data_IF_816186985970
#
_entry.id   IF_816186985970
#
_cell.length_a   1.000
_cell.length_b   1.000
_cell.length_c   1.000
_cell.angle_alpha   90.00
_cell.angle_beta   90.00
_cell.angle_gamma   90.00
#
_symmetry.space_group_name_H-M   'P 1'
#
loop_
_entity.id
_entity.type
_entity.pdbx_description
1 polymer ?
#
# COMPACT_ATOMS: atom_id res chain seq x y z
N UNK A 1 9.61 7.05 -8.29
CA UNK A 1 9.08 5.45 -8.59
C UNK A 1 8.53 5.37 -10.18
N UNK A 2 8.24 4.60 -10.56
CA UNK A 2 8.06 4.74 -12.02
C UNK A 2 6.43 4.19 -12.33
N UNK A 3 5.99 3.36 -10.63
CA UNK A 3 4.98 2.82 -10.59
C UNK A 3 3.76 3.85 -10.27
N UNK A 4 4.06 5.46 -9.70
CA UNK A 4 2.60 6.32 -9.00
C UNK A 4 2.63 5.21 -7.70
N UNK A 5 2.89 4.60 -6.88
CA UNK A 5 3.26 3.70 -5.93
C UNK A 5 3.01 4.77 -4.67
N UNK A 6 1.59 4.81 -3.93
CA UNK A 6 1.87 5.28 -2.57
C UNK A 6 2.91 5.02 -1.47
N UNK A 7 2.69 6.04 -0.88
CA UNK A 7 3.80 4.96 1.28
C UNK A 7 2.73 3.79 1.38
N UNK A 8 1.99 3.43 1.11
CA UNK A 8 1.17 2.44 1.61
C UNK A 8 1.29 0.98 0.67
N UNK A 9 1.47 1.48 -0.55
CA UNK A 9 1.72 -0.05 -1.51
C UNK A 9 3.23 -0.02 -1.29
N UNK A 10 4.19 1.03 -1.05
CA UNK A 10 5.40 0.36 -0.33
C UNK A 10 5.88 0.06 1.10
N UNK A 11 4.76 0.33 1.87
CA UNK A 11 4.70 -0.44 2.96
C UNK A 11 4.18 -1.72 3.11
N UNK A 12 3.44 -1.97 2.51
CA UNK A 12 2.50 -3.12 2.33
C UNK A 12 3.66 -4.24 1.45
N UNK A 13 4.47 -3.35 0.08
CA UNK A 13 5.75 -4.42 -0.60
C UNK A 13 6.66 -4.46 0.07
N UNK A 14 7.11 -3.76 1.12
CA UNK A 14 8.26 -4.01 2.01
C UNK A 14 7.91 -4.84 3.34
N UNK A 15 6.34 -4.80 3.52
CA UNK A 15 6.40 -5.28 5.14
C UNK A 15 6.62 -4.90 6.24
N UNK A 16 6.68 -3.36 5.81
CA UNK A 16 6.67 -2.42 7.53
C UNK A 16 5.36 -2.16 7.83
N UNK A 17 4.91 -3.13 8.55
CA UNK A 17 3.58 -3.18 9.63
C UNK A 17 3.39 -1.73 10.08
N UNK A 18 4.94 -1.15 10.78
CA UNK A 18 4.91 -0.09 11.60
C UNK A 18 4.61 0.50 10.81
N UNK A 19 5.10 0.91 9.59
CA UNK A 19 4.93 2.19 8.11
C UNK A 19 3.08 2.09 8.51
N UNK A 20 2.76 1.00 7.87
CA UNK A 20 1.39 0.68 7.39
C UNK A 20 0.35 1.18 8.69
N UNK A 21 0.80 0.80 9.96
CA UNK A 21 0.11 1.64 10.72
C UNK A 21 -0.15 3.03 10.93
N UNK A 22 1.38 2.86 11.23
CA UNK A 22 1.48 4.84 10.64
C UNK A 22 0.83 6.01 10.01
N UNK A 23 0.72 5.14 8.77
CA UNK A 23 0.03 5.74 7.65
C UNK A 23 -1.35 5.33 7.75
N UNK A 24 -2.04 4.36 8.30
CA UNK A 24 -3.35 4.21 8.62
C UNK A 24 -4.04 5.40 9.51
N UNK A 25 -2.51 5.59 10.46
CA UNK A 25 -3.22 6.57 11.49
C UNK A 25 -3.53 7.73 11.42
N UNK A 26 -2.46 8.36 9.92
CA UNK A 26 -2.56 9.47 9.77
C UNK A 26 -3.40 9.23 8.64
N UNK A 27 -4.69 8.91 8.32
CA UNK A 27 -6.04 9.01 7.89
C UNK A 27 -5.21 8.75 6.21
N UNK A 28 -4.37 7.88 5.87
CA UNK A 28 -3.71 7.51 4.69
C UNK A 28 -4.59 7.23 3.65
N UNK A 29 -4.64 7.65 2.43
CA UNK A 29 -6.22 6.89 1.71
C UNK A 29 -6.06 5.52 1.21
N UNK A 30 -6.09 4.65 1.15
CA UNK A 30 -6.39 2.90 1.03
C UNK A 30 -7.07 2.71 -0.40
N UNK A 31 -7.93 4.15 -0.60
CA UNK A 31 -8.41 3.93 -2.04
C UNK A 31 -7.38 4.32 -3.39
N UNK A 32 -6.65 5.08 -3.09
CA UNK A 32 -5.08 5.76 -4.50
C UNK A 32 -5.10 4.81 -4.76
N UNK A 33 -5.20 4.95 -6.07
CA UNK A 33 -4.63 4.09 -7.15
C UNK A 33 -2.89 4.53 -7.56
N UNK A 34 -2.29 3.76 -7.70
CA UNK A 34 -0.91 3.71 -8.65
C UNK A 34 -1.05 3.92 -9.93
N UNK A 35 0.02 3.72 -11.00
CA UNK A 35 -0.49 4.48 -12.45
C UNK A 35 -0.85 3.07 -12.95
N UNK A 36 -0.41 1.70 -12.04
CA UNK A 36 -1.32 0.39 -13.17
C UNK A 36 -2.87 0.42 -12.52
N UNK A 37 -3.77 1.29 -12.27
CA UNK A 37 -4.42 1.20 -11.15
C UNK A 37 -4.84 0.11 -9.75
N UNK A 38 -3.81 -0.16 -9.40
CA UNK A 38 -3.93 -1.06 -8.29
C UNK A 38 -3.56 -0.23 -6.55
N UNK A 39 -4.25 -0.18 -5.90
CA UNK A 39 -4.47 0.46 -4.41
C UNK A 39 -3.77 -0.61 -3.71
N UNK A 40 -3.82 0.08 -2.39
CA UNK A 40 -3.10 -0.54 -1.25
C UNK A 40 -3.61 -2.07 -1.16
N UNK A 41 -4.74 -2.25 -1.21
CA UNK A 41 -5.71 -3.50 -1.09
C UNK A 41 -5.23 -4.82 -2.17
N UNK A 42 -5.63 -4.55 -3.20
CA UNK A 42 -5.16 -5.01 -4.20
C UNK A 42 -3.31 -5.60 -4.33
N UNK A 43 -2.50 -5.23 -3.84
CA UNK A 43 -1.10 -5.18 -3.14
C UNK A 43 -0.97 -6.25 -2.34
N UNK A 44 -1.85 -5.69 -1.03
CA UNK A 44 -1.99 -6.27 0.17
C UNK A 44 -2.51 -8.09 -0.13
N UNK A 45 -3.66 -8.12 -1.14
CA UNK A 45 -4.16 -9.57 -1.61
C UNK A 45 -3.21 -10.11 -2.18
N UNK A 46 -2.10 -9.45 -2.90
CA UNK A 46 -1.56 -10.03 -4.00
C UNK A 46 -0.14 -10.24 -3.40
N UNK A 47 0.04 -10.69 -2.17
CA UNK A 47 0.78 -10.07 -0.49
C UNK A 47 0.54 -11.96 -0.01
N UNK A 48 -1.03 -11.53 0.10
CA UNK A 48 -1.61 -12.17 1.27
C UNK A 48 -1.32 -13.63 0.44
N UNK A 49 -0.69 -14.88 1.47
CA UNK A 49 -0.66 -16.32 0.96
C UNK A 49 -1.76 -16.89 2.19
N UNK A 50 -2.86 -17.47 1.37
CA UNK A 50 -3.71 -17.97 1.88
C UNK A 50 -3.25 -18.63 3.65
#
# INVERSE_FOLDING_TARGET
>A
DSEGDTPLHDAISKKRDDMLTLLLDHNADIMLTNNNGFNALHHAALRGNP
#
